data_IF_868434300374
#
_entry.id   IF_868434300374
#
_cell.length_a   1.000
_cell.length_b   1.000
_cell.length_c   1.000
_cell.angle_alpha   90.00
_cell.angle_beta   90.00
_cell.angle_gamma   90.00
#
_symmetry.space_group_name_H-M   'P 1'
#
loop_
_entity.id
_entity.type
_entity.pdbx_description
1 polymer ?
#
# COMPACT_ATOMS: atom_id res chain seq x y z
N UNK A 1 3.73 -22.62 -11.65
CA UNK A 1 2.66 -24.11 -11.23
C UNK A 1 3.25 -24.88 -10.42
N UNK A 2 3.69 -24.85 -8.83
CA UNK A 2 4.47 -25.51 -8.15
C UNK A 2 3.48 -26.77 -7.55
N UNK A 3 3.26 -28.36 -7.85
CA UNK A 3 2.70 -28.53 -6.90
C UNK A 3 2.98 -28.64 -5.73
N UNK A 4 1.67 -28.87 -4.63
CA UNK A 4 1.91 -29.01 -3.46
C UNK A 4 2.98 -29.86 -3.14
N UNK A 5 4.16 -29.81 -2.37
CA UNK A 5 4.75 -30.91 -1.80
C UNK A 5 4.03 -31.74 -0.83
N UNK A 6 4.39 -33.37 -1.26
CA UNK A 6 4.06 -34.98 -0.60
C UNK A 6 3.74 -34.99 0.67
N UNK A 7 4.39 -33.92 1.77
CA UNK A 7 4.29 -33.88 3.05
C UNK A 7 3.91 -32.95 4.11
N UNK A 8 2.10 -32.93 3.74
CA UNK A 8 2.06 -31.85 4.07
C UNK A 8 1.58 -32.66 5.66
N UNK A 9 2.16 -32.46 6.81
CA UNK A 9 1.64 -32.77 8.18
C UNK A 9 0.28 -32.53 8.68
N UNK A 10 -0.47 -32.63 9.51
CA UNK A 10 -1.80 -32.11 10.18
C UNK A 10 -2.33 -31.13 9.67
N UNK A 11 -3.25 -30.85 8.76
CA UNK A 11 -3.93 -29.77 8.30
C UNK A 11 -4.18 -29.24 9.13
N UNK A 12 -3.64 -27.63 9.47
CA UNK A 12 -4.37 -26.49 9.90
C UNK A 12 -5.22 -25.60 10.01
N UNK A 13 -6.26 -25.70 10.76
CA UNK A 13 -7.09 -24.31 10.48
C UNK A 13 -6.84 -22.64 10.79
N UNK A 14 -6.57 -21.80 10.38
CA UNK A 14 -6.44 -20.76 10.68
C UNK A 14 -7.34 -19.48 10.71
N UNK A 15 -8.16 -19.27 11.64
CA UNK A 15 -9.22 -18.13 11.47
C UNK A 15 -8.27 -16.68 11.50
N UNK A 16 -8.47 -16.38 9.47
CA UNK A 16 -7.78 -15.36 9.34
C UNK A 16 -9.00 -14.40 9.17
N UNK A 17 -9.65 -14.72 7.72
CA UNK A 17 -11.09 -13.86 7.44
C UNK A 17 -12.03 -13.69 8.39
N UNK A 18 -12.50 -12.38 8.59
CA UNK A 18 -13.14 -12.32 9.64
C UNK A 18 -14.68 -11.80 8.70
N UNK A 19 -15.43 -13.35 8.61
CA UNK A 19 -17.09 -12.69 8.18
C UNK A 19 -17.97 -12.21 9.90
N UNK A 20 -18.90 -11.38 8.47
CA UNK A 20 -19.71 -10.60 9.62
C UNK A 20 -20.59 -11.41 10.10
N UNK A 21 -21.41 -11.73 11.05
CA UNK A 21 -22.12 -12.51 11.76
C UNK A 21 -22.78 -11.45 12.48
N UNK A 22 -24.23 -11.59 11.99
CA UNK A 22 -25.46 -10.85 13.03
C UNK A 22 -26.07 -11.64 14.05
N UNK A 23 -26.80 -11.04 15.43
CA UNK A 23 -27.52 -12.02 15.97
C UNK A 23 -26.71 -13.71 16.32
N UNK A 24 -27.82 -14.48 16.31
CA UNK A 24 -26.79 -15.72 16.78
C UNK A 24 -25.65 -16.39 15.53
N UNK A 25 -25.14 -17.37 16.67
CA UNK A 25 -23.92 -18.35 16.03
C UNK A 25 -23.87 -19.53 16.28
N UNK A 26 -23.40 -20.45 15.28
CA UNK A 26 -23.54 -22.34 15.66
C UNK A 26 -21.96 -22.87 15.74
N UNK A 27 -21.99 -23.86 16.57
CA UNK A 27 -20.89 -24.79 16.52
C UNK A 27 -20.84 -26.25 16.35
N UNK A 28 -20.69 -26.56 14.87
CA UNK A 28 -19.95 -25.81 14.17
C UNK A 28 -20.23 -24.77 12.77
N UNK A 29 -19.34 -23.71 12.67
CA UNK A 29 -20.24 -22.62 12.12
C UNK A 29 -19.89 -23.42 10.48
N UNK A 30 -21.70 -21.98 10.51
CA UNK A 30 -22.09 -22.20 9.11
C UNK A 30 -22.00 -21.50 8.17
N UNK A 31 -20.82 -20.44 8.59
CA UNK A 31 -20.51 -19.18 7.99
C UNK A 31 -19.02 -19.48 7.31
N UNK A 32 -19.17 -18.63 6.37
CA UNK A 32 -17.80 -18.46 5.29
C UNK A 32 -17.63 -20.01 4.12
N UNK A 33 -16.67 -20.09 3.43
CA UNK A 33 -16.50 -21.12 2.40
C UNK A 33 -16.40 -22.54 2.90
N UNK A 34 -15.52 -22.34 3.90
CA UNK A 34 -14.71 -23.65 4.57
C UNK A 34 -15.21 -23.98 6.00
N UNK A 35 -15.69 -25.38 5.56
CA UNK A 35 -16.20 -26.36 6.54
C UNK A 35 -14.87 -27.01 7.47
N UNK A 36 -14.89 -26.82 8.40
CA UNK A 36 -13.98 -27.46 9.18
C UNK A 36 -14.24 -28.63 10.24
N UNK A 37 -13.60 -29.75 9.96
CA UNK A 37 -14.05 -30.92 10.26
C UNK A 37 -13.90 -30.94 11.95
N UNK A 38 -15.46 -31.21 12.30
CA UNK A 38 -14.58 -31.50 13.71
C UNK A 38 -14.70 -30.45 14.57
N UNK A 39 -15.27 -29.58 14.25
CA UNK A 39 -14.64 -27.79 15.17
C UNK A 39 -15.86 -28.11 16.15
N UNK A 40 -15.19 -27.57 17.23
CA UNK A 40 -15.54 -27.33 18.83
C UNK A 40 -16.20 -25.75 19.15
N UNK A 41 -15.13 -24.98 18.46
CA UNK A 41 -14.56 -23.98 18.54
C UNK A 41 -15.39 -22.88 17.51
N UNK A 42 -15.72 -21.60 18.18
CA UNK A 42 -15.43 -20.21 17.33
C UNK A 42 -15.03 -18.93 17.88
N UNK A 43 -14.27 -18.33 17.05
CA UNK A 43 -13.82 -17.01 18.03
C UNK A 43 -14.52 -16.10 17.68
N UNK A 44 -15.32 -14.87 18.22
CA UNK A 44 -15.71 -13.82 17.94
C UNK A 44 -14.62 -12.25 17.86
N UNK A 45 -14.76 -11.49 16.90
CA UNK A 45 -14.30 -10.38 16.88
C UNK A 45 -15.33 -9.49 17.36
N UNK A 46 -15.20 -8.72 18.44
CA UNK A 46 -15.96 -7.47 18.76
C UNK A 46 -15.14 -6.11 18.39
N UNK A 47 -16.35 -5.06 17.86
CA UNK A 47 -15.53 -4.27 17.24
C UNK A 47 -16.71 -3.27 18.30
N UNK A 48 -15.83 -1.97 18.28
CA UNK A 48 -16.81 -0.95 19.12
C UNK A 48 -16.19 0.36 17.57
N UNK A 49 -17.35 1.35 17.52
CA UNK A 49 -16.66 2.34 16.73
C UNK A 49 -16.91 3.59 17.46
N UNK A 50 -16.29 4.78 17.35
CA UNK A 50 -16.99 6.03 18.31
C UNK A 50 -16.85 6.67 17.70
N UNK A 51 -17.93 7.21 17.27
CA UNK A 51 -17.88 8.60 16.57
C UNK A 51 -17.24 9.95 16.95
N UNK A 52 -16.88 10.57 15.81
CA UNK A 52 -16.31 11.49 16.05
C UNK A 52 -16.69 12.96 17.24
N UNK A 53 -17.93 12.72 17.05
CA UNK A 53 -18.59 13.88 18.05
C UNK A 53 -19.11 13.76 18.92
N UNK A 54 -18.75 12.35 19.64
CA UNK A 54 -19.12 11.15 21.19
C UNK A 54 -18.42 11.65 22.15
N UNK A 55 -19.32 11.95 23.16
CA UNK A 55 -18.62 12.81 24.25
C UNK A 55 -17.66 12.32 25.37
N UNK A 56 -16.22 13.16 25.60
CA UNK A 56 -15.74 12.03 26.33
C UNK A 56 -15.95 11.68 27.80
N UNK A 57 -15.28 10.80 28.28
CA UNK A 57 -15.73 10.06 29.59
C UNK A 57 -15.77 8.76 29.54
N UNK A 58 -16.43 8.39 30.67
CA UNK A 58 -16.52 6.69 31.24
C UNK A 58 -18.02 6.11 30.14
N UNK A 59 -17.57 5.01 29.57
CA UNK A 59 -19.04 4.39 28.80
C UNK A 59 -18.89 3.09 29.83
N UNK A 60 -20.01 3.09 30.60
CA UNK A 60 -20.46 1.43 30.74
C UNK A 60 -21.20 0.49 29.45
N UNK A 61 -20.67 -0.96 29.43
CA UNK A 61 -21.64 -1.28 28.60
C UNK A 61 -21.61 -2.95 29.06
N UNK A 62 -22.36 -3.66 28.57
CA UNK A 62 -22.14 -5.57 28.89
C UNK A 62 -22.22 -5.92 27.60
N UNK A 63 -21.54 -7.01 27.37
CA UNK A 63 -21.80 -7.68 25.80
C UNK A 63 -22.09 -9.39 26.62
N UNK A 64 -23.18 -9.58 26.05
CA UNK A 64 -24.09 -10.57 26.52
C UNK A 64 -23.81 -11.91 25.66
N UNK A 65 -23.74 -13.50 25.78
CA UNK A 65 -23.54 -14.12 25.30
C UNK A 65 -24.54 -15.65 25.59
N UNK A 66 -25.33 -15.90 25.31
CA UNK A 66 -26.77 -16.14 25.26
C UNK A 66 -26.58 -18.12 24.45
N UNK A 67 -26.54 -18.79 25.44
CA UNK A 67 -26.83 -20.88 24.80
C UNK A 67 -27.65 -21.29 25.61
N UNK A 68 -28.93 -21.48 25.11
CA UNK A 68 -30.06 -21.90 25.71
C UNK A 68 -30.33 -21.33 27.00
N UNK A 69 -30.72 -21.97 27.93
CA UNK A 69 -30.94 -20.66 29.01
C UNK A 69 -29.63 -20.67 29.51
N UNK A 70 -28.31 -20.60 29.72
CA UNK A 70 -27.35 -20.21 30.02
C UNK A 70 -27.22 -18.92 29.08
N UNK A 71 -26.87 -17.57 30.24
CA UNK A 71 -26.31 -16.20 29.48
C UNK A 71 -25.30 -16.22 30.27
N UNK A 72 -23.60 -15.50 29.81
CA UNK A 72 -22.72 -15.21 30.22
C UNK A 72 -22.43 -13.67 29.82
N UNK A 73 -22.17 -12.86 30.78
CA UNK A 73 -22.25 -11.59 30.56
C UNK A 73 -21.06 -11.19 31.04
N UNK A 74 -20.39 -10.10 30.00
CA UNK A 74 -18.88 -9.52 30.46
C UNK A 74 -19.23 -8.05 30.06
N UNK A 75 -19.23 -7.57 31.47
CA UNK A 75 -18.63 -6.40 31.70
C UNK A 75 -18.39 -5.31 30.64
N UNK A 76 -18.17 -4.24 29.69
CA UNK A 76 -17.64 -3.54 28.88
C UNK A 76 -17.31 -1.67 29.75
N UNK A 77 -15.68 -1.82 30.22
CA UNK A 77 -15.43 0.13 30.50
C UNK A 77 -14.93 0.43 29.16
N UNK A 78 -15.39 1.11 28.92
CA UNK A 78 -15.03 2.41 27.51
C UNK A 78 -14.38 3.79 28.23
N UNK A 79 -13.41 4.03 28.06
CA UNK A 79 -12.61 5.50 28.67
C UNK A 79 -12.74 5.65 26.73
N UNK A 80 -13.47 7.17 26.32
CA UNK A 80 -13.41 8.28 25.32
C UNK A 80 -12.53 9.27 25.87
N UNK A 81 -11.68 9.16 25.16
CA UNK A 81 -10.76 10.66 25.59
C UNK A 81 -11.13 12.19 24.53
N UNK A 82 -10.43 13.04 25.22
CA UNK A 82 -10.96 14.15 25.17
C UNK A 82 -10.27 14.88 23.61
N UNK A 83 -10.19 13.38 22.64
CA UNK A 83 -9.67 14.00 21.39
C UNK A 83 -10.20 13.14 20.36
N UNK A 84 -10.03 13.94 19.26
CA UNK A 84 -10.45 13.17 18.13
C UNK A 84 -9.28 12.49 16.98
N UNK A 85 -9.61 11.39 16.54
CA UNK A 85 -8.35 11.00 15.11
C UNK A 85 -8.91 12.11 14.15
N UNK A 86 -7.60 12.24 13.33
CA UNK A 86 -8.14 12.91 11.79
C UNK A 86 -8.59 11.75 10.78
N UNK A 87 -9.22 12.67 10.34
CA UNK A 87 -9.47 11.76 8.76
C UNK A 87 -8.68 11.37 8.13
N UNK A 88 -7.84 12.75 7.69
CA UNK A 88 -6.64 12.54 6.52
C UNK A 88 -5.42 11.51 7.48
N UNK A 89 -5.00 10.61 6.79
CA UNK A 89 -4.28 10.06 7.24
C UNK A 89 -2.48 10.84 7.38
N UNK A 90 -1.49 10.96 8.62
CA UNK A 90 -0.42 11.23 8.68
C UNK A 90 0.43 10.15 8.15
N UNK A 91 0.14 8.79 8.37
CA UNK A 91 0.63 7.71 8.02
C UNK A 91 0.16 7.19 7.48
N UNK A 92 0.28 5.71 6.19
CA UNK A 92 -0.31 5.41 5.19
C UNK A 92 -0.16 3.98 5.06
N UNK A 93 -0.50 2.86 5.81
CA UNK A 93 -0.76 1.86 5.62
C UNK A 93 -1.22 1.54 4.27
N UNK A 94 -0.39 1.57 2.93
CA UNK A 94 -0.64 0.98 1.90
C UNK A 94 -0.79 -0.64 1.19
N UNK A 95 -1.94 -0.82 0.79
CA UNK A 95 -2.39 -2.18 0.61
C UNK A 95 -1.68 -2.39 -0.92
N UNK A 96 -0.68 -2.80 -0.84
CA UNK A 96 -0.65 -2.99 -2.97
C UNK A 96 -1.17 -4.11 -3.08
N UNK A 97 -1.53 -3.98 -4.45
CA UNK A 97 -1.83 -5.15 -5.33
C UNK A 97 -1.59 -5.24 -6.48
N UNK A 98 -1.34 -5.95 -7.12
CA UNK A 98 -1.12 -6.34 -8.76
C UNK A 98 -2.28 -7.09 -9.35
N UNK A 99 -3.08 -6.70 -10.37
CA UNK A 99 -3.80 -7.23 -11.15
C UNK A 99 -4.64 -5.99 -12.11
N UNK A 100 -5.32 -6.89 -13.34
CA UNK A 100 -5.28 -6.51 -14.58
C UNK A 100 -6.89 -6.30 -14.81
N UNK A 101 -7.99 -6.75 -13.43
CA UNK A 101 -9.35 -6.68 -13.53
C UNK A 101 -9.57 -5.04 -13.08
N UNK A 102 -10.36 -4.52 -14.41
CA UNK A 102 -10.78 -3.18 -14.01
C UNK A 102 -11.26 -3.00 -12.53
N UNK A 103 -10.16 -1.96 -11.77
CA UNK A 103 -10.82 -1.34 -10.53
C UNK A 103 -11.41 -1.20 -9.91
N UNK A 104 -12.43 -0.44 -10.51
CA UNK A 104 -13.10 0.55 -10.18
C UNK A 104 -14.92 -0.08 -10.08
N UNK A 105 -15.57 -0.87 -10.42
CA UNK A 105 -16.43 -1.77 -10.31
C UNK A 105 -16.66 -1.75 -8.51
N UNK A 106 -17.89 -1.38 -8.59
CA UNK A 106 -18.52 -1.26 -6.87
C UNK A 106 -17.39 -0.21 -6.14
N UNK A 107 -16.37 -0.03 -6.02
CA UNK A 107 -15.55 0.53 -5.06
C UNK A 107 -15.34 0.01 -3.89
N UNK A 108 -16.04 -1.74 -4.06
CA UNK A 108 -15.98 -2.35 -2.57
C UNK A 108 -14.45 -2.32 -1.57
N UNK A 109 -13.50 -3.24 -2.32
CA UNK A 109 -11.88 -2.64 -1.52
C UNK A 109 -11.52 -1.55 -1.72
N UNK A 110 -11.38 0.08 -2.26
CA UNK A 110 -11.34 1.24 -1.66
C UNK A 110 -11.95 1.37 -0.71
N UNK A 111 -13.62 0.84 -0.45
CA UNK A 111 -14.34 1.56 0.68
C UNK A 111 -14.11 0.76 1.70
N UNK A 112 -13.53 -1.11 1.62
CA UNK A 112 -12.84 -1.99 2.73
C UNK A 112 -11.34 -0.96 3.51
N UNK A 113 -11.08 -0.72 2.72
CA UNK A 113 -9.48 -0.50 2.98
C UNK A 113 -9.33 0.88 3.72
N UNK A 114 -10.01 1.66 2.95
CA UNK A 114 -10.58 3.32 3.86
C UNK A 114 -11.42 2.86 5.17
N UNK A 115 -12.11 2.77 5.33
CA UNK A 115 -12.97 2.15 6.63
C UNK A 115 -11.96 1.55 7.66
N UNK A 116 -10.87 0.94 7.18
CA UNK A 116 -9.74 0.19 7.94
C UNK A 116 -8.48 0.99 8.16
N UNK A 117 -8.83 2.50 7.69
CA UNK A 117 -7.81 3.43 8.02
C UNK A 117 -6.54 2.81 7.12
N UNK A 118 -6.42 1.97 5.68
CA UNK A 118 -5.39 1.76 5.12
C UNK A 118 -5.92 2.71 3.51
N UNK A 119 -4.77 2.36 2.39
CA UNK A 119 -5.18 2.69 1.10
C UNK A 119 -5.35 1.62 0.61
N UNK A 120 -5.64 1.17 -0.01
CA UNK A 120 -5.32 0.39 -1.30
C UNK A 120 -5.10 0.65 -2.64
N UNK A 121 -3.73 0.54 -3.14
CA UNK A 121 -3.30 0.86 -4.47
C UNK A 121 -3.19 -0.32 -4.90
N UNK A 122 -3.33 -0.03 -6.29
CA UNK A 122 -3.77 -1.11 -7.26
C UNK A 122 -2.85 -1.02 -8.40
N UNK A 123 -1.84 -1.42 -9.00
CA UNK A 123 -1.07 -1.22 -10.10
C UNK A 123 -1.50 -1.64 -11.47
N UNK A 124 -2.18 -0.17 -12.32
CA UNK A 124 -3.19 -0.42 -13.24
C UNK A 124 -2.45 -1.29 -14.48
N UNK A 125 -1.29 -1.98 -14.83
CA UNK A 125 -0.90 -2.42 -15.55
C UNK A 125 0.28 -3.74 -15.27
N UNK A 126 0.42 -4.26 -16.45
CA UNK A 126 1.39 -5.63 -16.31
C UNK A 126 2.84 -5.85 -17.27
N UNK A 127 2.89 -6.30 -17.06
CA UNK A 127 4.70 -6.76 -17.71
C UNK A 127 5.12 -5.83 -19.47
N UNK A 128 3.86 -5.78 -19.90
CA UNK A 128 3.80 -5.57 -21.52
C UNK A 128 3.94 -3.73 -20.90
N UNK A 129 3.53 -3.00 -20.02
CA UNK A 129 3.26 -1.55 -19.98
C UNK A 129 1.88 -1.47 -20.77
N UNK A 130 0.98 -1.98 -20.94
CA UNK A 130 -0.20 -1.62 -21.48
C UNK A 130 -1.15 -1.88 -20.09
N UNK A 131 -1.69 -0.67 -19.61
CA UNK A 131 -2.68 -0.16 -18.51
C UNK A 131 -4.00 -1.18 -18.98
N UNK A 132 -4.23 -1.58 -17.95
CA UNK A 132 -5.61 -2.28 -17.61
C UNK A 132 -6.64 -1.27 -17.91
N UNK A 133 -6.57 -0.24 -17.35
CA UNK A 133 -7.70 0.86 -17.33
C UNK A 133 -6.66 2.22 -17.41
N UNK A 134 -6.88 3.59 -18.29
CA UNK A 134 -6.46 4.19 -18.63
C UNK A 134 -7.49 5.61 -19.35
N UNK A 135 -7.16 6.83 -19.58
CA UNK A 135 -7.59 7.73 -20.00
C UNK A 135 -7.39 7.44 -22.02
N UNK A 136 -8.25 7.94 -22.93
CA UNK A 136 -7.63 6.86 -23.97
C UNK A 136 -6.52 8.24 -24.45
N UNK A 137 -5.89 7.93 -25.61
CA UNK A 137 -4.93 9.41 -26.05
C UNK A 137 -4.63 8.59 -27.47
N UNK A 138 -4.33 10.03 -27.86
CA UNK A 138 -4.48 10.10 -29.63
C UNK A 138 -2.97 10.91 -29.67
N UNK A 139 -1.91 10.93 -29.01
CA UNK A 139 -0.92 11.43 -29.45
C UNK A 139 -0.51 12.71 -29.48
N UNK A 140 -1.90 13.42 -28.98
CA UNK A 140 -1.68 15.05 -28.61
C UNK A 140 -2.75 15.48 -27.34
N UNK A 141 -4.26 14.49 -27.64
CA UNK A 141 -5.13 14.92 -26.20
C UNK A 141 -5.39 13.37 -25.52
N UNK A 142 -5.51 13.72 -24.66
CA UNK A 142 -6.52 12.47 -23.54
C UNK A 142 -8.17 12.99 -23.52
N UNK A 143 -8.97 11.65 -23.62
CA UNK A 143 -10.28 11.57 -23.52
C UNK A 143 -10.47 10.55 -21.69
N UNK A 144 -11.10 12.22 -21.63
CA UNK A 144 -11.13 11.98 -19.65
C UNK A 144 -12.49 11.09 -19.29
N UNK A 145 -13.54 11.58 -19.94
CA UNK A 145 -14.89 10.94 -19.46
C UNK A 145 -15.09 9.50 -19.33
N UNK A 146 -14.46 8.78 -19.42
CA UNK A 146 -14.22 7.36 -18.68
C UNK A 146 -13.95 7.06 -17.74
N UNK A 147 -12.23 8.06 -17.80
CA UNK A 147 -11.71 8.36 -16.48
C UNK A 147 -12.02 8.87 -15.24
N UNK A 148 -12.39 10.32 -15.44
CA UNK A 148 -13.31 10.79 -14.25
C UNK A 148 -13.98 10.01 -13.84
N UNK A 149 -15.27 9.56 -14.71
CA UNK A 149 -16.54 9.02 -14.24
C UNK A 149 -16.06 7.45 -13.43
N UNK A 150 -14.77 6.89 -13.54
CA UNK A 150 -14.33 5.53 -12.82
C UNK A 150 -13.33 5.69 -11.58
N UNK A 151 -12.48 7.54 -11.67
CA UNK A 151 -11.24 7.36 -11.26
C UNK A 151 -11.69 8.76 -9.86
N UNK A 152 -12.53 9.87 -10.78
CA UNK A 152 -12.93 10.88 -10.00
C UNK A 152 -13.89 10.50 -8.38
N UNK A 153 -14.55 9.45 -8.44
CA UNK A 153 -15.07 9.19 -6.69
C UNK A 153 -14.04 8.91 -5.92
N UNK A 154 -12.68 8.49 -6.22
CA UNK A 154 -12.08 7.88 -5.22
C UNK A 154 -10.75 9.12 -4.80
N UNK A 155 -10.96 9.84 -5.82
CA UNK A 155 -9.91 10.95 -6.16
C UNK A 155 -10.48 12.61 -5.19
N UNK A 156 -11.96 12.73 -5.58
CA UNK A 156 -12.92 13.67 -4.72
C UNK A 156 -13.37 13.04 -3.40
N UNK A 157 -13.30 11.65 -2.99
CA UNK A 157 -13.63 11.41 -1.45
C UNK A 157 -15.45 10.78 -2.05
N UNK A 158 -15.74 10.87 -3.03
CA UNK A 158 -17.47 10.55 -2.95
C UNK A 158 -17.66 9.27 -3.03
N UNK A 159 -16.42 8.35 -3.61
CA UNK A 159 -16.40 7.01 -3.62
C UNK A 159 -16.84 6.62 -1.84
N UNK A 160 -16.69 7.33 -0.53
CA UNK A 160 -16.43 6.97 0.59
C UNK A 160 -17.69 7.75 1.46
N UNK A 161 -18.65 8.19 0.88
CA UNK A 161 -19.42 8.89 1.31
C UNK A 161 -20.17 7.61 2.55
N UNK A 162 -20.25 8.06 3.49
CA UNK A 162 -20.85 7.43 4.56
C UNK A 162 -19.90 6.36 5.50
N UNK A 163 -18.36 6.44 5.43
CA UNK A 163 -17.47 5.72 5.64
C UNK A 163 -16.89 6.70 7.05
N UNK A 164 -16.55 6.41 7.86
CA UNK A 164 -15.80 7.15 9.31
C UNK A 164 -15.37 8.30 8.83
N UNK A 165 -14.53 8.25 7.74
CA UNK A 165 -13.48 9.28 7.13
C UNK A 165 -14.16 9.62 6.05
N UNK A 166 -15.58 10.02 5.94
CA UNK A 166 -16.70 10.25 4.86
C UNK A 166 -15.63 11.38 4.16
N UNK A 167 -16.01 11.07 2.45
CA UNK A 167 -15.41 12.11 1.80
C UNK A 167 -13.94 12.78 1.59
N UNK A 168 -13.42 11.58 2.25
CA UNK A 168 -11.61 11.96 2.32
C UNK A 168 -11.35 10.87 0.90
N UNK A 169 -10.43 11.83 0.28
CA UNK A 169 -10.18 10.75 -1.28
C UNK A 169 -8.93 10.15 -0.81
N UNK A 170 -8.52 8.89 -1.84
CA UNK A 170 -7.17 8.16 -1.20
C UNK A 170 -6.54 8.77 -0.89
N UNK A 171 -5.55 8.04 -0.65
CA UNK A 171 -4.33 8.79 0.69
C UNK A 171 -3.24 8.74 -0.72
N UNK A 172 -3.16 7.61 -1.19
CA UNK A 172 -2.02 7.69 -2.67
C UNK A 172 -2.85 7.04 -3.98
N UNK A 173 -2.62 6.70 -5.16
CA UNK A 173 -2.56 6.33 -5.86
C UNK A 173 -2.45 6.42 -7.64
N UNK A 174 -1.93 5.12 -7.80
CA UNK A 174 -1.07 4.82 -9.35
C UNK A 174 -1.71 5.26 -10.15
N UNK A 175 -0.66 6.54 -11.12
CA UNK A 175 -1.08 6.39 -12.31
C UNK A 175 -0.94 5.53 -13.41
N UNK A 176 -1.55 5.71 -14.64
CA UNK A 176 -1.15 4.91 -15.70
C UNK A 176 -0.39 4.34 -16.41
N UNK A 177 0.64 5.60 -15.95
CA UNK A 177 1.81 5.89 -16.85
C UNK A 177 3.12 4.81 -16.29
N UNK A 178 3.85 4.57 -17.29
CA UNK A 178 4.76 3.83 -17.29
C UNK A 178 5.80 3.22 -18.50
N UNK A 179 6.49 2.82 -19.10
CA UNK A 179 7.55 2.96 -19.76
C UNK A 179 7.46 2.77 -21.02
N UNK A 180 5.85 2.19 -21.23
CA UNK A 180 5.63 1.74 -22.83
C UNK A 180 4.05 2.35 -22.90
N UNK A 181 3.69 3.57 -22.30
CA UNK A 181 2.28 4.17 -22.12
C UNK A 181 2.48 5.61 -21.44
N UNK A 182 1.91 6.28 -22.12
CA UNK A 182 1.03 6.46 -23.27
C UNK A 182 1.83 6.39 -24.94
N UNK A 183 2.91 6.33 -24.85
CA UNK A 183 3.92 6.27 -25.89
C UNK A 183 4.48 4.87 -25.85
N UNK A 184 4.12 4.31 -27.35
CA UNK A 184 4.49 3.16 -27.27
C UNK A 184 6.37 2.65 -27.39
N UNK A 185 7.01 2.73 -26.39
CA UNK A 185 8.17 2.38 -26.56
C UNK A 185 8.70 1.67 -27.73
N UNK A 186 8.65 0.91 -28.22
CA UNK A 186 9.17 -0.31 -28.98
C UNK A 186 8.63 0.48 -30.42
N UNK A 187 8.54 1.43 -30.60
CA UNK A 187 8.59 2.79 -31.68
C UNK A 187 9.64 3.32 -31.60
N UNK A 188 10.28 3.72 -30.20
CA UNK A 188 11.02 4.69 -30.29
C UNK A 188 12.41 4.43 -29.44
N UNK A 189 12.80 2.80 -29.32
CA UNK A 189 13.77 2.14 -28.23
C UNK A 189 14.70 1.99 -29.13
N UNK A 190 15.96 2.63 -28.87
CA UNK A 190 17.22 1.72 -29.41
C UNK A 190 17.92 0.91 -28.43
N UNK A 191 18.44 0.03 -28.42
CA UNK A 191 18.94 -0.81 -27.29
C UNK A 191 20.51 0.27 -26.68
N UNK A 192 20.64 0.37 -25.97
CA UNK A 192 21.71 1.43 -24.90
C UNK A 192 21.67 0.84 -23.79
N UNK A 193 22.95 0.95 -23.13
CA UNK A 193 22.88 0.76 -22.09
C UNK A 193 22.31 2.06 -21.14
N UNK A 194 22.55 3.25 -21.56
CA UNK A 194 22.62 4.99 -20.93
C UNK A 194 21.02 5.38 -21.60
N UNK A 195 19.82 6.25 -20.89
CA UNK A 195 18.42 5.97 -21.26
C UNK A 195 18.69 7.32 -22.37
N UNK A 196 19.68 8.30 -21.54
CA UNK A 196 19.48 9.43 -22.30
C UNK A 196 19.93 9.00 -24.00
N UNK A 197 20.40 8.01 -24.31
CA UNK A 197 20.84 7.75 -26.26
C UNK A 197 19.55 6.36 -26.41
N UNK A 198 18.84 6.22 -25.69
CA UNK A 198 18.04 4.78 -25.99
C UNK A 198 16.97 5.24 -26.95
N UNK A 199 16.40 6.67 -26.40
CA UNK A 199 15.39 7.32 -27.39
C UNK A 199 15.58 8.01 -28.17
N UNK A 200 14.43 8.37 -29.13
CA UNK A 200 14.59 9.52 -29.72
C UNK A 200 13.68 10.79 -29.07
N UNK A 201 14.04 11.90 -29.56
CA UNK A 201 13.00 13.20 -29.55
C UNK A 201 11.52 13.20 -29.25
N UNK A 202 10.91 12.36 -30.36
CA UNK A 202 9.44 12.42 -30.27
C UNK A 202 9.41 11.27 -29.40
N UNK A 203 9.86 10.42 -28.64
CA UNK A 203 9.49 9.72 -27.41
C UNK A 203 9.27 10.51 -26.02
N UNK A 204 10.53 11.70 -25.98
CA UNK A 204 10.91 12.10 -24.59
C UNK A 204 9.57 13.43 -25.11
N UNK A 205 9.34 13.91 -25.80
CA UNK A 205 8.24 15.11 -26.47
C UNK A 205 7.14 14.64 -26.37
N UNK A 206 6.54 13.36 -26.44
CA UNK A 206 5.49 13.07 -26.35
C UNK A 206 4.60 12.45 -24.94
N UNK A 207 6.03 12.03 -24.29
CA UNK A 207 5.93 11.76 -22.65
C UNK A 207 5.73 12.94 -21.99
N UNK A 208 6.66 14.36 -22.72
CA UNK A 208 6.53 15.24 -21.13
C UNK A 208 5.40 15.84 -21.72
N UNK A 209 4.29 16.11 -23.11
CA UNK A 209 2.85 16.47 -23.37
C UNK A 209 1.77 15.31 -22.37
N UNK A 210 2.34 14.53 -22.20
CA UNK A 210 1.00 14.14 -21.87
C UNK A 210 1.51 13.93 -20.25
N UNK A 211 2.39 13.78 -19.64
CA UNK A 211 2.76 14.35 -18.16
C UNK A 211 2.31 15.73 -17.91
N UNK A 212 2.24 17.11 -18.60
CA UNK A 212 1.79 18.03 -18.53
C UNK A 212 -0.28 18.00 -18.44
N UNK A 213 -0.29 17.41 -19.47
CA UNK A 213 -1.35 17.53 -19.64
C UNK A 213 -2.34 17.01 -18.25
N UNK A 214 -1.90 15.87 -18.13
CA UNK A 214 -2.01 14.25 -16.96
C UNK A 214 -2.32 15.48 -15.76
N UNK A 215 -1.22 16.32 -15.25
CA UNK A 215 -0.83 17.21 -14.17
C UNK A 215 -1.98 18.78 -14.50
N UNK A 216 -2.27 19.48 -16.13
CA UNK A 216 -3.43 20.07 -15.93
C UNK A 216 -4.45 19.59 -15.88
N UNK A 217 -5.34 18.35 -15.92
CA UNK A 217 -6.19 18.00 -15.67
C UNK A 217 -6.74 17.96 -14.07
N UNK A 218 -5.28 17.08 -13.59
CA UNK A 218 -5.82 17.14 -11.95
C UNK A 218 -6.04 18.16 -11.38
N UNK A 219 -5.13 19.24 -11.59
CA UNK A 219 -5.13 20.81 -10.84
C UNK A 219 -6.90 21.01 -11.32
N UNK A 220 -7.42 21.07 -12.67
CA UNK A 220 -8.53 21.20 -13.00
C UNK A 220 -9.60 21.06 -12.44
N UNK A 221 -9.54 19.30 -11.40
CA UNK A 221 -10.66 18.85 -11.10
C UNK A 221 -10.42 18.75 -9.67
N UNK A 222 -9.25 19.82 -9.09
CA UNK A 222 -9.27 19.79 -8.05
C UNK A 222 -8.47 18.86 -6.99
N UNK A 223 -8.10 17.50 -7.87
CA UNK A 223 -7.56 16.35 -6.80
C UNK A 223 -6.00 16.58 -6.12
N UNK A 224 -6.19 17.77 -5.51
CA UNK A 224 -4.99 18.40 -4.92
C UNK A 224 -4.53 17.31 -3.54
N UNK A 225 -5.67 16.44 -2.67
CA UNK A 225 -5.28 15.96 -1.66
C UNK A 225 -4.28 14.69 -1.62
N UNK A 226 -4.57 13.55 -2.69
CA UNK A 226 -3.98 12.78 -3.14
C UNK A 226 -2.88 12.31 -3.55
N UNK A 227 -1.86 11.76 -3.17
CA UNK A 227 -0.40 11.64 -4.16
C UNK A 227 -0.45 10.45 -4.97
N UNK A 228 -0.52 11.36 -6.10
CA UNK A 228 -1.00 10.63 -7.92
C UNK A 228 0.54 10.09 -8.01
N UNK A 229 0.83 8.76 -8.25
CA UNK A 229 2.21 8.67 -8.44
C UNK A 229 2.60 7.43 -9.70
N UNK A 230 3.50 8.45 -10.23
CA UNK A 230 4.10 8.07 -11.59
C UNK A 230 5.24 6.73 -11.05
N UNK A 231 4.56 5.05 -11.35
CA UNK A 231 5.37 4.64 -10.65
C UNK A 231 6.36 3.17 -12.08
N UNK A 232 7.33 2.89 -12.06
CA UNK A 232 7.47 2.27 -13.17
C UNK A 232 7.98 0.72 -12.25
N UNK A 233 7.49 -0.25 -12.98
CA UNK A 233 7.35 -1.83 -11.98
C UNK A 233 7.84 -2.66 -12.79
N UNK A 234 8.14 -2.60 -13.80
CA UNK A 234 9.08 -3.50 -14.88
C UNK A 234 10.24 -4.16 -14.44
N UNK A 235 10.72 -5.01 -14.87
CA UNK A 235 12.10 -5.45 -14.97
C UNK A 235 12.57 -6.16 -16.12
N UNK A 236 13.58 -5.87 -16.56
CA UNK A 236 14.42 -6.26 -18.13
C UNK A 236 14.47 -7.95 -17.32
N UNK A 237 14.38 -8.79 -16.46
CA UNK A 237 14.36 -10.29 -16.27
C UNK A 237 12.75 -10.49 -16.67
N UNK A 238 11.89 -9.88 -17.02
CA UNK A 238 10.47 -10.50 -17.09
C UNK A 238 10.50 -11.28 -18.95
N UNK A 239 11.80 -10.23 -19.68
CA UNK A 239 11.53 -11.34 -20.89
C UNK A 239 11.85 -12.44 -21.24
N UNK A 240 12.76 -13.16 -19.95
CA UNK A 240 12.81 -13.94 -20.02
C UNK A 240 11.53 -15.16 -19.66
N UNK A 241 10.26 -14.68 -19.42
CA UNK A 241 8.66 -14.92 -19.04
C UNK A 241 7.80 -14.75 -20.13
N UNK A 242 8.00 -13.30 -20.66
CA UNK A 242 7.15 -13.09 -21.22
C UNK A 242 8.24 -12.15 -22.28
N UNK A 243 8.08 -12.94 -23.97
CA UNK A 243 9.03 -12.11 -24.80
C UNK A 243 8.44 -10.10 -25.18
N UNK A 244 6.86 -10.15 -24.95
CA UNK A 244 6.77 -8.59 -24.73
C UNK A 244 6.51 -7.74 -23.45
N UNK A 245 7.74 -8.28 -22.84
CA UNK A 245 8.02 -7.79 -21.85
C UNK A 245 8.65 -6.42 -22.25
N UNK A 246 8.26 -5.08 -21.91
CA UNK A 246 8.63 -3.55 -22.14
C UNK A 246 10.05 -2.87 -21.98
N UNK A 247 9.85 -3.53 -20.45
CA UNK A 247 11.35 -2.89 -19.73
C UNK A 247 12.66 -2.97 -20.33
N UNK A 248 12.98 -2.14 -20.49
CA UNK A 248 14.62 -1.94 -21.19
C UNK A 248 15.85 -2.18 -19.96
N UNK A 249 15.06 -1.60 -18.75
CA UNK A 249 15.80 -1.97 -17.76
C UNK A 249 15.34 -2.37 -16.52
N UNK A 250 16.01 -2.86 -15.49
CA UNK A 250 15.50 -2.85 -13.88
C UNK A 250 14.42 -1.92 -13.02
N UNK A 251 13.42 -1.30 -13.29
CA UNK A 251 12.97 -0.20 -12.76
C UNK A 251 12.57 -0.60 -11.36
N UNK A 252 12.00 -1.67 -10.93
CA UNK A 252 11.70 -1.97 -9.48
C UNK A 252 12.77 -2.95 -9.24
N UNK A 253 13.34 -2.31 -7.85
CA UNK A 253 14.58 -3.15 -7.34
C UNK A 253 15.48 -3.00 -7.99
N UNK A 254 15.92 -1.46 -8.76
CA UNK A 254 17.01 -1.60 -9.53
C UNK A 254 18.23 -2.35 -9.16
N UNK A 255 19.42 -2.53 -9.85
CA UNK A 255 20.19 -3.66 -9.11
C UNK A 255 21.73 -3.35 -9.95
N UNK A 256 21.55 -2.14 -10.82
CA UNK A 256 22.46 -1.82 -11.36
C UNK A 256 23.04 -0.36 -12.00
N UNK A 257 23.66 0.57 -12.36
CA UNK A 257 24.12 1.72 -11.92
C UNK A 257 23.09 2.27 -12.78
N UNK A 258 22.96 1.60 -14.53
CA UNK A 258 22.32 1.77 -15.50
C UNK A 258 20.64 1.99 -15.27
N UNK A 259 19.99 1.06 -14.09
CA UNK A 259 19.22 0.96 -13.81
C UNK A 259 18.37 2.35 -12.56
N UNK A 260 18.99 2.67 -12.25
CA UNK A 260 19.37 4.04 -10.99
C UNK A 260 19.28 5.13 -12.25
N UNK A 261 20.22 5.09 -13.35
CA UNK A 261 19.88 5.83 -14.41
C UNK A 261 18.84 6.39 -15.32
N UNK A 262 18.66 4.83 -15.51
CA UNK A 262 17.27 4.92 -16.21
C UNK A 262 16.11 5.83 -15.43
N UNK A 263 15.76 5.46 -14.19
CA UNK A 263 14.71 6.19 -13.45
C UNK A 263 15.25 7.53 -12.89
N UNK A 264 16.54 7.87 -13.28
CA UNK A 264 16.79 9.24 -12.74
C UNK A 264 16.47 9.70 -14.59
N UNK A 265 16.62 9.52 -15.41
CA UNK A 265 16.05 10.08 -16.89
C UNK A 265 14.57 9.90 -16.99
N UNK A 266 13.93 8.88 -16.48
CA UNK A 266 12.37 9.38 -16.32
C UNK A 266 11.78 9.99 -15.48
N UNK A 267 12.83 10.15 -14.52
CA UNK A 267 12.02 11.51 -13.01
C UNK A 267 12.36 12.93 -13.62
N UNK A 268 12.82 12.98 -14.38
CA UNK A 268 13.66 14.31 -14.64
C UNK A 268 13.05 14.86 -15.50
N UNK A 269 12.41 14.20 -16.01
CA UNK A 269 11.57 14.57 -17.93
C UNK A 269 10.30 14.58 -17.11
N UNK A 270 9.51 13.50 -16.59
CA UNK A 270 8.34 13.66 -15.58
C UNK A 270 8.61 14.83 -15.05
N UNK A 271 9.27 15.38 -14.04
CA UNK A 271 9.44 16.75 -13.00
C UNK A 271 9.46 17.84 -13.86
N UNK A 272 10.10 17.68 -15.03
CA UNK A 272 10.51 19.16 -15.89
C UNK A 272 8.88 19.09 -16.69
N UNK A 273 8.11 18.11 -17.30
CA UNK A 273 6.84 18.43 -17.59
C UNK A 273 5.54 18.82 -16.42
N UNK A 274 5.74 18.52 -15.27
CA UNK A 274 4.69 18.59 -14.30
C UNK A 274 5.03 19.82 -13.74
N UNK A 275 6.34 20.03 -13.59
CA UNK A 275 6.20 21.92 -12.67
C UNK A 275 5.87 22.97 -14.38
N UNK A 276 6.03 22.62 -15.40
CA UNK A 276 5.06 23.36 -16.70
C UNK A 276 4.00 23.65 -16.22
N UNK A 277 2.99 22.97 -15.32
CA UNK A 277 1.46 22.99 -15.24
C UNK A 277 1.51 23.56 -13.73
N UNK A 278 1.41 25.49 -13.78
CA UNK A 278 0.94 25.78 -12.24
C UNK A 278 -0.14 25.67 -11.76
N UNK A 279 -0.03 24.39 -10.60
CA UNK A 279 -1.06 23.56 -9.79
C UNK A 279 -0.78 23.38 -8.60
N UNK A 280 -1.53 22.46 -8.14
CA UNK A 280 -1.30 22.18 -6.60
C UNK A 280 -1.81 20.52 -6.32
N UNK A 281 -2.12 20.14 -7.55
CA UNK A 281 -1.53 18.58 -7.62
C UNK A 281 -0.81 17.89 -7.14
N UNK A 282 -0.71 16.95 -6.48
CA UNK A 282 0.35 16.22 -6.19
C UNK A 282 1.06 14.97 -6.84
N UNK A 283 1.55 15.30 -7.90
CA UNK A 283 1.92 14.37 -8.64
C UNK A 283 3.64 14.18 -8.68
N UNK A 284 3.38 12.80 -8.31
CA UNK A 284 5.20 12.15 -7.51
C UNK A 284 5.41 11.35 -8.34
N UNK A 285 6.77 11.54 -8.31
CA UNK A 285 7.75 10.12 -9.06
C UNK A 285 8.19 9.54 -8.12
N UNK A 286 7.80 8.17 -7.93
CA UNK A 286 7.98 6.86 -7.19
C UNK A 286 8.77 6.21 -7.57
N UNK A 287 9.90 5.89 -6.47
CA UNK A 287 10.36 4.31 -7.07
C UNK A 287 10.11 3.16 -5.49
N UNK A 288 11.28 2.02 -5.91
CA UNK A 288 10.74 1.02 -5.26
C UNK A 288 12.42 0.62 -5.10
N UNK A 289 12.79 0.52 -4.09
CA UNK A 289 14.51 0.75 -3.70
C UNK A 289 14.56 -0.51 -3.15
N UNK A 290 14.84 -1.86 -3.20
CA UNK A 290 15.76 -2.64 -2.45
C UNK A 290 17.15 -2.26 -2.44
N UNK A 291 17.48 -1.99 -2.93
CA UNK A 291 19.34 -1.93 -3.02
C UNK A 291 19.89 -0.51 -3.22
N UNK A 292 19.17 0.43 -2.40
CA UNK A 292 19.97 1.62 -2.22
C UNK A 292 21.23 1.82 -2.24
N UNK A 293 22.22 0.76 -1.77
CA UNK A 293 23.99 0.69 -2.24
C UNK A 293 24.25 0.79 -3.40
N UNK A 294 23.79 0.69 -4.48
CA UNK A 294 23.72 0.57 -5.56
C UNK A 294 23.24 2.05 -6.45
N UNK A 295 22.50 2.66 -6.35
CA UNK A 295 22.15 3.78 -6.76
C UNK A 295 22.65 4.95 -5.86
N UNK A 296 23.85 4.76 -4.62
CA UNK A 296 24.10 6.21 -3.81
C UNK A 296 23.41 7.14 -4.21
N UNK A 297 24.00 8.31 -4.79
CA UNK A 297 22.96 9.75 -4.52
C UNK A 297 22.34 9.86 -5.91
N UNK A 298 22.38 9.25 -6.73
CA UNK A 298 21.54 9.02 -8.22
C UNK A 298 20.21 9.82 -8.04
N UNK A 299 19.56 9.47 -7.15
CA UNK A 299 17.85 9.44 -7.04
C UNK A 299 17.53 10.88 -6.08
N UNK A 300 18.65 11.36 -5.65
CA UNK A 300 18.36 12.28 -4.46
C UNK A 300 17.98 13.91 -5.23
N UNK A 301 17.08 14.05 -4.90
CA UNK A 301 15.77 15.34 -5.43
C UNK A 301 15.50 15.11 -6.97
N UNK A 302 15.13 13.78 -7.28
CA UNK A 302 14.66 13.63 -8.49
C UNK A 302 12.91 12.68 -8.08
N UNK A 303 13.55 11.32 -6.95
CA UNK A 303 12.03 10.67 -6.37
C UNK A 303 11.38 11.83 -5.50
N UNK A 304 10.20 11.71 -5.44
CA UNK A 304 9.40 11.97 -4.63
C UNK A 304 9.05 11.57 -3.06
N UNK A 305 9.16 10.32 -3.32
CA UNK A 305 8.32 9.09 -2.44
C UNK A 305 9.24 7.87 -3.09
N UNK A 306 9.91 7.23 -2.23
CA UNK A 306 10.58 6.08 -2.08
C UNK A 306 10.36 4.91 -1.40
N UNK A 307 9.86 3.86 -1.98
CA UNK A 307 9.46 2.29 -0.75
C UNK A 307 10.74 1.60 -0.67
N UNK A 308 11.19 1.58 0.30
CA UNK A 308 12.13 1.09 0.87
C UNK A 308 12.18 -0.60 1.04
N UNK A 309 12.82 -1.47 0.51
CA UNK A 309 12.57 -2.99 0.44
C UNK A 309 13.79 -3.80 1.91
N UNK A 310 13.39 -4.49 2.61
CA UNK A 310 14.57 -4.62 3.54
C UNK A 310 15.97 -3.91 4.33
N UNK A 311 14.95 -2.63 5.26
CA UNK A 311 15.74 -1.91 5.67
C UNK A 311 17.12 -2.51 6.72
N UNK A 312 18.26 -1.67 6.84
CA UNK A 312 19.43 -1.88 7.46
C UNK A 312 19.64 -0.22 8.52
N UNK A 313 20.28 -0.38 9.27
CA UNK A 313 20.45 0.73 9.91
C UNK A 313 21.64 2.12 8.67
N UNK A 314 22.25 1.42 7.81
CA UNK A 314 23.01 1.85 6.93
C UNK A 314 21.99 2.67 5.71
N UNK A 315 20.42 1.72 5.50
CA UNK A 315 20.04 1.99 4.78
C UNK A 315 19.06 3.52 4.98
N UNK A 316 19.12 3.21 6.45
CA UNK A 316 18.20 4.41 6.91
C UNK A 316 18.93 5.77 7.36
N UNK A 317 20.51 5.45 7.90
CA UNK A 317 21.16 6.52 7.73
C UNK A 317 21.47 7.50 6.20
N UNK A 318 21.29 6.15 5.29
CA UNK A 318 21.26 7.36 3.72
C UNK A 318 20.12 8.27 3.82
N UNK A 319 19.14 7.73 4.29
CA UNK A 319 17.73 8.39 3.65
C UNK A 319 17.54 9.27 4.78
N UNK A 320 18.43 10.07 6.06
CA UNK A 320 18.64 10.48 6.78
C UNK A 320 20.05 11.59 6.08
N UNK A 321 20.55 11.48 5.52
CA UNK A 321 21.50 12.22 4.42
C UNK A 321 20.85 12.99 3.52
N UNK A 322 20.15 11.69 2.76
CA UNK A 322 19.61 12.75 1.55
C UNK A 322 18.63 13.35 1.81
N UNK A 323 17.91 13.70 2.85
CA UNK A 323 16.79 14.70 3.67
C UNK A 323 17.39 15.91 4.23
N UNK A 324 18.97 15.67 3.91
CA UNK A 324 19.50 17.44 4.31
C UNK A 324 20.11 17.85 2.63
N UNK A 325 20.15 17.22 1.44
CA UNK A 325 19.99 17.30 0.67
C UNK A 325 19.00 18.03 -0.31
N UNK A 326 18.05 17.10 -0.43
CA UNK A 326 16.02 17.52 -1.07
C UNK A 326 15.29 16.96 -0.58
N UNK A 327 14.48 17.68 -0.04
CA UNK A 327 13.58 17.00 0.57
C UNK A 327 12.42 15.59 -0.39
N UNK A 328 12.12 14.46 0.17
CA UNK A 328 11.84 13.54 -0.49
C UNK A 328 10.96 12.55 0.62
N UNK A 329 10.14 11.52 0.32
CA UNK A 329 9.22 11.14 1.50
C UNK A 329 9.99 9.42 1.22
N UNK A 330 9.59 8.42 2.12
CA UNK A 330 10.12 7.12 1.91
C UNK A 330 9.14 6.61 3.03
N UNK A 331 8.40 5.20 2.28
CA UNK A 331 7.65 3.92 3.28
C UNK A 331 8.52 3.11 2.93
N UNK A 332 8.25 1.79 3.92
CA UNK A 332 8.86 0.91 4.31
C UNK A 332 8.12 -0.49 3.50
N UNK A 333 8.83 -1.11 2.25
CA UNK A 333 8.62 -2.23 1.60
C UNK A 333 9.08 -3.06 2.10
N UNK A 334 7.70 -4.35 2.14
CA UNK A 334 7.43 -5.34 3.11
C UNK A 334 6.65 -6.58 2.56
N UNK A 335 6.58 -7.73 3.76
CA UNK A 335 5.56 -8.74 3.44
C UNK A 335 4.61 -8.38 4.64
N UNK A 336 3.04 -9.07 4.85
CA UNK A 336 2.68 -8.92 5.84
C UNK A 336 3.20 -10.39 6.66
N UNK A 337 3.11 -10.34 7.67
CA UNK A 337 3.31 -10.69 9.25
C UNK A 337 2.68 -11.97 8.55
N UNK A 338 3.06 -13.65 9.33
CA UNK A 338 3.17 -14.62 8.63
C UNK A 338 1.33 -15.27 9.48
N UNK A 339 0.92 -16.14 8.39
CA UNK A 339 -0.69 -16.13 8.84
C UNK A 339 -0.68 -17.19 10.27
N UNK A 340 0.45 -17.46 10.45
CA UNK A 340 0.62 -18.33 11.91
C UNK A 340 1.38 -17.78 12.89
N UNK A 341 1.97 -16.49 12.52
CA UNK A 341 2.68 -15.35 13.46
C UNK A 341 1.61 -14.67 14.70
N UNK A 342 2.07 -13.50 15.23
CA UNK A 342 1.41 -12.75 16.31
C UNK A 342 0.88 -11.11 15.51
N UNK A 343 -0.48 -11.07 15.18
CA UNK A 343 -0.69 -10.01 14.67
C UNK A 343 0.00 -8.48 15.23
N UNK A 344 0.66 -8.99 16.16
CA UNK A 344 0.98 -7.72 16.99
C UNK A 344 2.20 -6.78 16.49
N UNK A 345 2.72 -7.97 14.90
CA UNK A 345 3.50 -7.53 13.79
C UNK A 345 3.53 -6.37 13.15
N UNK A 346 2.10 -6.08 12.95
CA UNK A 346 1.72 -4.82 11.43
C UNK A 346 1.90 -3.94 12.76
N UNK A 347 1.40 -3.85 13.83
CA UNK A 347 0.91 -2.75 14.77
C UNK A 347 2.94 -2.64 14.56
N UNK A 348 3.63 -2.88 15.00
CA UNK A 348 4.96 -2.76 15.76
C UNK A 348 6.18 -2.28 14.05
N UNK A 349 5.31 -2.74 13.01
CA UNK A 349 6.22 -2.33 11.79
C UNK A 349 5.65 -0.87 11.45
N UNK A 350 4.12 -0.73 11.59
CA UNK A 350 3.59 0.85 11.47
C UNK A 350 4.87 1.35 12.48
N UNK A 351 4.31 1.49 13.98
CA UNK A 351 5.06 2.37 14.60
C UNK A 351 6.97 2.35 14.45
N UNK A 352 7.64 1.12 14.40
CA UNK A 352 8.74 1.11 13.97
C UNK A 352 9.12 2.03 12.61
N UNK A 353 8.45 1.67 11.16
CA UNK A 353 9.12 2.53 10.14
C UNK A 353 8.73 3.80 10.36
N UNK A 354 7.70 4.48 11.60
CA UNK A 354 7.15 5.90 11.76
C UNK A 354 8.30 6.47 12.47
N UNK A 355 8.86 5.49 13.62
CA UNK A 355 10.05 6.29 14.54
C UNK A 355 11.12 6.37 13.24
N UNK A 356 11.09 5.86 12.43
CA UNK A 356 12.44 6.35 11.46
C UNK A 356 12.04 7.81 10.78
N UNK A 357 10.71 7.84 10.35
CA UNK A 357 11.09 8.95 9.60
C UNK A 357 9.92 8.79 8.05
N UNK A 358 9.33 7.23 8.30
CA UNK A 358 8.68 6.94 7.30
C UNK A 358 7.49 7.31 7.41
N UNK A 359 6.89 7.89 6.16
CA UNK A 359 5.12 8.14 5.89
C UNK A 359 4.02 7.10 5.67
N UNK A 360 4.67 5.56 5.58
CA UNK A 360 4.41 4.47 5.35
C UNK A 360 4.32 3.17 5.65
N UNK A 361 4.24 2.59 5.43
CA UNK A 361 4.57 0.83 5.00
C UNK A 361 3.89 0.15 4.28
N UNK A 362 3.86 -0.69 3.00
CA UNK A 362 3.53 -1.05 1.47
C UNK A 362 3.93 -2.78 2.20
N UNK A 363 2.71 -3.48 2.25
CA UNK A 363 2.53 -5.06 2.20
C UNK A 363 2.15 -5.20 0.70
N UNK A 364 3.25 -5.88 -0.34
CA UNK A 364 3.65 -6.19 -1.28
C UNK A 364 2.22 -6.19 -2.43
N UNK A 365 1.74 -7.48 -2.04
CA UNK A 365 0.19 -7.71 -2.60
C UNK A 365 -0.85 -8.37 -1.41
N UNK A 366 -1.96 -7.62 -1.21
CA UNK A 366 -2.83 -7.77 -0.18
C UNK A 366 -4.51 -8.38 -0.50
N UNK A 367 -4.68 -8.31 -2.12
CA UNK A 367 -6.12 -8.53 -2.48
C UNK A 367 -5.55 -9.87 -3.14
N UNK A 368 -6.05 -11.45 -2.29
CA UNK A 368 -6.40 -12.80 -2.67
C UNK A 368 -7.07 -12.89 -3.76
N UNK A 369 -7.09 -14.11 -3.84
CA UNK A 369 -7.77 -15.05 -4.76
C UNK A 369 -9.04 -15.80 -4.11
N UNK A 370 -9.87 -16.55 -5.16
CA UNK A 370 -10.92 -17.78 -4.34
C UNK A 370 -9.98 -18.96 -3.59
N UNK A 371 -8.25 -18.83 -4.16
CA UNK A 371 -8.30 -19.88 -3.24
C UNK A 371 -7.58 -19.75 -1.88
N UNK A 372 -7.90 -18.55 -1.95
CA UNK A 372 -7.01 -17.72 -0.39
C UNK A 372 -7.87 -18.30 0.47
N UNK A 373 -9.08 -18.63 0.95
CA UNK A 373 -10.22 -19.29 1.53
C UNK A 373 -9.81 -20.46 2.14
N UNK A 374 -9.08 -21.24 1.06
CA UNK A 374 -8.75 -22.78 1.36
C UNK A 374 -7.16 -22.84 1.58
N UNK A 375 -6.25 -22.38 0.89
CA UNK A 375 -5.04 -22.47 1.31
C UNK A 375 -3.92 -21.60 2.33
N UNK A 376 -4.76 -20.97 3.17
CA UNK A 376 -3.58 -20.01 4.34
C UNK A 376 -3.26 -19.11 3.83
N UNK A 377 -3.79 -18.08 2.63
CA UNK A 377 -2.89 -17.37 1.96
C UNK A 377 -2.00 -16.06 3.23
N UNK A 378 -0.80 -16.43 2.32
CA UNK A 378 0.03 -15.46 3.64
C UNK A 378 -0.07 -14.21 3.15
N UNK A 379 -0.59 -13.65 1.88
CA UNK A 379 -0.89 -12.07 1.30
C UNK A 379 -1.58 -11.89 1.22
N UNK A 380 -3.15 -12.21 1.30
CA UNK A 380 -4.48 -12.37 1.63
C UNK A 380 -4.67 -11.23 2.97
N UNK A 381 -5.15 -9.71 2.76
CA UNK A 381 -5.69 -9.16 3.97
C UNK A 381 -6.85 -8.89 3.35
N UNK A 382 -7.46 -9.04 2.06
CA UNK A 382 -8.62 -8.76 1.00
C UNK A 382 -8.97 -10.35 0.98
N UNK A 383 -9.85 -10.68 1.27
CA UNK A 383 -10.34 -12.05 0.61
C UNK A 383 -11.56 -11.64 -0.05
N UNK A 384 -11.86 -12.39 -1.72
CA UNK A 384 -12.64 -12.31 -2.70
C UNK A 384 -14.13 -13.05 -2.08
N UNK A 385 -14.79 -12.58 -2.37
CA UNK A 385 -16.33 -12.87 -2.58
C UNK A 385 -17.33 -12.49 -3.57
N UNK A 386 -18.56 -13.38 -3.52
CA UNK A 386 -19.18 -12.36 -5.14
C UNK A 386 -20.03 -11.13 -4.54
N UNK A 387 -20.14 -10.82 -3.17
CA UNK A 387 -20.26 -9.57 -2.48
C UNK A 387 -19.66 -8.55 -2.13
N UNK A 388 -18.48 -8.81 -2.97
CA UNK A 388 -17.39 -7.54 -2.15
C UNK A 388 -16.14 -8.46 -1.43
N UNK A 389 -15.35 -7.50 -0.89
CA UNK A 389 -13.98 -8.49 0.11
C UNK A 389 -14.51 -8.18 1.17
N UNK A 390 -14.05 -9.59 2.15
CA UNK A 390 -14.11 -9.48 3.47
C UNK A 390 -12.75 -9.39 3.95
N UNK A 391 -12.25 -8.61 5.23
CA UNK A 391 -11.37 -8.41 5.49
C UNK A 391 -10.36 -9.38 6.68
N UNK A 392 -9.32 -9.50 6.98
CA UNK A 392 -8.35 -10.24 7.50
C UNK A 392 -8.13 -9.72 9.23
N UNK A 393 -7.90 -10.28 9.51
CA UNK A 393 -7.66 -9.84 11.41
C UNK A 393 -6.15 -9.36 11.09
N UNK A 394 -5.40 -9.89 10.14
CA UNK A 394 -4.58 -8.99 9.95
C UNK A 394 -4.45 -7.79 9.51
N UNK A 395 -5.74 -7.14 8.86
CA UNK A 395 -6.19 -5.81 8.15
C UNK A 395 -6.37 -5.37 9.30
N UNK A 396 -6.98 -5.43 10.12
CA UNK A 396 -7.46 -4.86 11.69
C UNK A 396 -5.88 -3.96 12.36
N UNK A 397 -5.29 -5.24 12.61
CA UNK A 397 -3.34 -5.30 13.00
C UNK A 397 -3.25 -3.66 12.37
N UNK A 398 -2.74 -3.51 11.14
CA UNK A 398 -2.80 -2.66 10.38
C UNK A 398 -3.47 -1.39 10.68
N UNK A 399 -4.58 -1.31 10.54
CA UNK A 399 -5.79 -0.60 10.74
C UNK A 399 -5.44 0.17 12.70
N UNK A 400 -4.95 -0.05 13.89
CA UNK A 400 -4.56 -0.85 15.03
C UNK A 400 -2.87 0.19 14.96
N UNK A 401 -2.23 -0.33 13.93
CA UNK A 401 -0.76 0.47 13.86
C UNK A 401 -0.54 1.78 13.09
N UNK A 402 -1.80 1.88 12.60
CA UNK A 402 -2.06 3.31 11.53
C UNK A 402 -2.35 4.57 12.69
N UNK A 403 -3.62 3.76 13.61
CA UNK A 403 -4.36 4.43 14.56
C UNK A 403 -3.71 5.20 16.14
N UNK A 404 -2.51 3.89 16.26
CA UNK A 404 -1.10 3.94 17.17
C UNK A 404 0.07 5.11 16.67
N UNK A 405 0.05 5.48 15.59
CA UNK A 405 1.02 6.56 15.06
C UNK A 405 0.34 7.52 14.83
N UNK A 406 -0.92 7.88 14.84
CA UNK A 406 -1.90 8.98 14.55
C UNK A 406 -1.57 9.38 15.93
N UNK A 407 -2.04 8.78 17.45
CA UNK A 407 -1.91 8.98 18.60
C UNK A 407 -0.61 9.59 19.36
N UNK A 408 0.61 9.38 18.40
CA UNK A 408 1.61 10.04 18.28
C UNK A 408 1.63 11.39 18.10
N UNK A 409 1.12 11.05 16.66
CA UNK A 409 1.21 12.87 16.35
C UNK A 409 0.60 14.03 16.96
N UNK A 410 -0.88 13.09 17.13
CA UNK A 410 -1.89 14.21 17.81
C UNK A 410 -0.80 14.24 19.37
N UNK A 411 -0.04 13.65 19.46
CA UNK A 411 0.80 14.00 21.15
C UNK A 411 1.79 14.81 21.12
N UNK A 412 2.80 14.67 19.75
CA UNK A 412 3.44 15.76 19.18
C UNK A 412 2.65 17.16 18.65
N UNK A 413 1.84 17.35 18.46
CA UNK A 413 0.84 18.34 18.13
C UNK A 413 0.50 19.23 19.37
N UNK A 414 0.27 18.15 20.53
CA UNK A 414 -0.41 18.94 21.76
C UNK A 414 0.69 19.33 22.50
N UNK A 415 1.87 19.03 22.45
CA UNK A 415 2.53 19.27 23.63
C UNK A 415 3.77 20.23 22.48
N UNK A 416 3.92 20.82 21.15
CA UNK A 416 4.82 20.85 20.46
C UNK A 416 5.93 20.57 20.31
N UNK A 417 6.00 19.33 20.26
CA UNK A 417 7.05 18.67 20.29
C UNK A 417 7.43 18.44 18.48
N UNK A 418 8.72 18.64 18.11
CA UNK A 418 9.37 18.15 16.99
C UNK A 418 8.92 16.48 16.56
N UNK A 419 8.60 15.89 15.42
CA UNK A 419 8.49 14.63 15.22
C UNK A 419 9.65 14.45 15.95
N UNK A 420 11.36 14.33 15.76
CA UNK A 420 12.04 13.57 15.75
C UNK A 420 12.39 13.51 17.68
N UNK A 421 11.85 14.34 18.25
CA UNK A 421 11.81 14.31 19.80
C UNK A 421 10.82 12.90 20.12
N UNK A 422 9.78 12.84 19.52
CA UNK A 422 8.89 12.24 19.86
C UNK A 422 9.04 10.19 19.45
N UNK A 423 9.58 10.69 18.35
CA UNK A 423 9.91 9.55 17.18
C UNK A 423 11.33 8.79 18.01
N UNK A 424 12.40 9.85 18.57
CA UNK A 424 12.93 9.17 19.62
C UNK A 424 12.78 8.72 20.81
N UNK A 425 11.59 9.02 21.19
CA UNK A 425 11.02 8.57 22.66
C UNK A 425 10.50 6.86 22.35
N UNK A 426 9.52 7.14 20.80
CA UNK A 426 9.30 5.95 20.88
C UNK A 426 10.63 4.53 20.45
N UNK A 427 11.48 4.92 19.95
CA UNK A 427 12.80 4.15 19.35
C UNK A 427 13.13 3.84 20.91
N UNK A 428 13.48 4.35 21.87
CA UNK A 428 14.04 4.03 22.98
C UNK A 428 13.05 3.10 23.62
N UNK A 429 11.67 3.27 23.63
CA UNK A 429 11.06 2.34 24.29
C UNK A 429 10.91 1.01 23.30
N UNK A 430 10.44 1.23 22.21
CA UNK A 430 10.68 0.25 21.46
C UNK A 430 11.97 -0.71 21.14
N UNK A 431 13.29 -0.48 21.87
CA UNK A 431 14.03 -1.06 22.36
C UNK A 431 14.94 -1.18 20.75
N UNK A 432 16.06 -2.35 21.06
CA UNK A 432 16.72 -3.04 19.42
C UNK A 432 15.17 -4.03 18.93
N UNK A 433 14.35 -3.85 19.42
CA UNK A 433 13.29 -4.98 18.67
C UNK A 433 13.28 -4.35 16.89
N UNK A 434 13.81 -3.28 16.40
CA UNK A 434 14.80 -3.22 15.07
C UNK A 434 15.15 -4.70 14.85
N UNK A 435 15.67 -5.23 15.51
CA UNK A 435 16.44 -6.63 15.17
C UNK A 435 15.30 -7.72 15.19
N UNK A 436 14.18 -7.59 15.69
CA UNK A 436 12.52 -8.36 15.32
C UNK A 436 12.17 -8.33 13.62
N UNK A 437 12.00 -7.10 13.73
CA UNK A 437 11.87 -6.53 12.04
C UNK A 437 12.57 -6.86 11.23
N UNK A 438 13.80 -6.58 11.54
CA UNK A 438 15.26 -7.06 10.98
C UNK A 438 15.70 -8.54 10.75
N UNK A 439 15.41 -9.07 11.77
CA UNK A 439 15.85 -10.74 12.23
C UNK A 439 14.61 -12.00 11.02
N UNK A 440 13.51 -11.07 11.07
CA UNK A 440 12.15 -11.65 10.32
C UNK A 440 12.58 -11.01 8.65
N UNK A 441 13.26 -9.98 8.77
CA UNK A 441 13.24 -9.72 6.82
C UNK A 441 14.40 -9.96 6.40
N UNK A 442 15.26 -10.25 7.35
CA UNK A 442 16.70 -10.53 7.00
C UNK A 442 16.69 -12.59 6.82
N UNK A 443 15.53 -12.79 7.67
CA UNK A 443 15.81 -14.58 7.53
C UNK A 443 14.60 -14.87 6.48
N UNK A 444 13.91 -13.77 6.21
CA UNK A 444 12.97 -14.06 5.13
C UNK A 444 14.19 -13.90 3.28
N UNK A 445 15.33 -12.84 3.41
CA UNK A 445 16.26 -13.16 2.24
C UNK A 445 16.99 -14.46 2.34
N UNK A 446 17.09 -15.00 2.65
CA UNK A 446 17.71 -16.13 3.24
C UNK A 446 17.47 -17.53 2.41
N UNK A 447 16.01 -17.70 2.66
CA UNK A 447 15.27 -18.60 2.33
C UNK A 447 15.11 -18.47 0.29
N UNK A 448 16.18 -17.72 -0.10
CA UNK A 448 16.22 -16.96 -1.62
C UNK A 448 17.73 -17.51 -2.32
N UNK A 449 18.45 -18.43 -1.48
CA UNK A 449 19.73 -19.21 -1.99
C UNK A 449 19.62 -20.72 -1.32
N UNK A 450 18.91 -21.38 -2.48
CA UNK A 450 19.35 -23.02 -2.83
C UNK A 450 17.80 -23.14 -3.85
N UNK A 451 17.97 -23.32 -4.98
CA UNK A 451 19.14 -24.04 -5.72
C UNK A 451 19.28 -23.47 -7.15
N UNK A 452 20.17 -23.57 -7.96
CA UNK A 452 20.35 -23.44 -9.48
C UNK A 452 19.55 -23.80 -10.59
#
# INVERSE_FOLDING_TARGET
>A
MELPSKDLGPTRYLPDPLVEERGEFVVPSNVGPVKIPGQQNVSLLCELYVPHDFPAGTVLGQLSITSGPETFEIPVMLTVWNFTLPNKLSFVPEMNAYGTVSPFEGYDYYRLAHEHRTCLNRLPYGWTGNPAFAPKWDGERFTWTSWDRAVGPLLDGTAFQGLPRSEEPVDVFYLPFNENWPVNLFDHYTPSYWADSAFDANYEDELTRAFSLFAEHCNEKAWHETMLQFYLNNKLRYRRKNPASSAPWTFDEPVDLKDFWALRWYGNLFHAAVAASSGKAKLCYRADISYSQFGRNTLVGVTDMEYLGGNTPQKIRMKENDALLAEGYFAEYGNVNRINAENTLPVLWCLAAWSRGAIGVLPWQTVGTSRSWLLADQNALFYPTENGPVPSLRLKAFTRGQQDVEYLVLYSFAHDQPFRVTAGLLKSELGDCSRVCTEVLQKMQACRSFSL
#
